data_IF_759967366910
#
_entry.id   IF_759967366910
#
_cell.length_a   1.000
_cell.length_b   1.000
_cell.length_c   1.000
_cell.angle_alpha   90.00
_cell.angle_beta   90.00
_cell.angle_gamma   90.00
#
_symmetry.space_group_name_H-M   'P 1'
#
loop_
_entity.id
_entity.type
_entity.pdbx_description
1 polymer ?
#
# COMPACT_ATOMS: atom_id res chain seq x y z
N UNK A 1 13.38 -10.98 2.36
CA UNK A 1 12.72 -11.68 0.91
C UNK A 1 13.30 -10.46 0.11
N UNK A 2 12.77 -9.13 0.33
CA UNK A 2 12.81 -7.95 -0.63
C UNK A 2 14.28 -7.54 -1.20
N UNK A 3 15.41 -7.94 -0.04
CA UNK A 3 16.93 -7.88 -0.64
C UNK A 3 16.99 -9.10 -1.53
N UNK A 4 16.79 -9.97 -1.38
CA UNK A 4 17.03 -11.39 -2.32
C UNK A 4 16.43 -10.58 -3.58
N UNK A 5 15.09 -10.87 -3.95
CA UNK A 5 14.81 -10.06 -5.16
C UNK A 5 15.89 -9.04 -5.82
N UNK A 6 16.04 -7.86 -5.22
CA UNK A 6 17.00 -7.01 -5.51
C UNK A 6 18.54 -7.69 -5.96
N UNK A 7 19.19 -8.39 -5.31
CA UNK A 7 20.55 -8.99 -5.39
C UNK A 7 19.99 -10.06 -6.39
N UNK A 8 19.35 -10.90 -6.62
CA UNK A 8 19.07 -11.53 -7.64
C UNK A 8 18.69 -11.04 -9.06
N UNK A 9 18.60 -9.76 -9.34
CA UNK A 9 17.84 -8.59 -10.48
C UNK A 9 19.37 -8.29 -10.80
N UNK A 10 20.16 -7.09 -9.44
CA UNK A 10 21.42 -7.32 -9.89
C UNK A 10 22.80 -8.23 -10.55
N UNK A 11 22.56 -9.73 -9.99
CA UNK A 11 23.63 -10.74 -10.36
C UNK A 11 23.34 -10.82 -11.82
N UNK A 12 21.99 -10.50 -12.45
CA UNK A 12 21.50 -11.10 -13.90
C UNK A 12 21.97 -9.37 -14.54
N UNK A 13 22.24 -8.45 -14.34
CA UNK A 13 22.43 -7.11 -14.85
C UNK A 13 21.07 -6.66 -15.23
N UNK A 14 20.14 -6.93 -14.44
CA UNK A 14 18.64 -6.20 -14.79
C UNK A 14 18.37 -5.42 -13.92
N UNK A 15 18.88 -4.78 -12.81
CA UNK A 15 18.45 -4.35 -11.78
C UNK A 15 18.16 -2.59 -12.31
N UNK A 16 18.82 -2.12 -13.24
CA UNK A 16 18.69 -1.01 -13.45
C UNK A 16 17.47 -0.74 -14.60
N UNK A 17 17.67 -1.52 -15.22
CA UNK A 17 16.56 -1.59 -16.41
C UNK A 17 14.87 -1.89 -15.69
N UNK A 18 14.84 -2.36 -14.31
CA UNK A 18 13.78 -2.80 -13.43
C UNK A 18 13.23 -1.97 -12.60
N UNK A 19 11.86 -1.35 -12.87
CA UNK A 19 11.09 0.02 -11.85
C UNK A 19 10.65 -1.17 -10.32
N UNK A 20 11.59 -1.13 -9.67
CA UNK A 20 10.73 -1.73 -8.31
C UNK A 20 9.97 -0.79 -7.52
N UNK A 21 8.91 -1.46 -7.19
CA UNK A 21 7.85 -0.65 -6.62
C UNK A 21 7.77 -1.61 -5.23
N UNK A 22 7.65 -1.09 -4.17
CA UNK A 22 7.06 -1.28 -2.49
C UNK A 22 6.49 -0.64 -2.37
N UNK A 23 5.37 -0.82 -1.65
CA UNK A 23 3.40 -0.34 -1.22
C UNK A 23 3.60 -1.18 -0.11
N UNK A 24 2.73 -0.56 1.03
CA UNK A 24 1.91 -1.53 1.92
C UNK A 24 0.33 -1.19 0.98
N UNK A 25 -0.60 -2.17 1.19
CA UNK A 25 -1.49 -2.51 0.31
C UNK A 25 -2.99 -1.32 1.36
N UNK A 26 -2.84 -1.09 2.63
CA UNK A 26 -3.45 -0.07 3.63
C UNK A 26 -2.62 -0.39 4.58
N UNK A 27 -3.32 0.49 5.79
CA UNK A 27 -2.88 0.44 6.91
C UNK A 27 -2.68 -0.38 7.93
N UNK A 28 -2.37 -0.23 8.77
CA UNK A 28 -1.98 -1.69 10.35
C UNK A 28 -3.03 -2.28 10.20
N UNK A 29 -3.35 -3.61 9.89
CA UNK A 29 -4.66 -4.40 10.53
C UNK A 29 -4.74 -4.46 11.82
N UNK A 30 -6.13 -4.39 12.20
CA UNK A 30 -7.05 -4.54 13.60
C UNK A 30 -7.64 -5.91 13.36
N UNK A 31 -7.74 -6.80 12.69
CA UNK A 31 -8.31 -8.05 12.48
C UNK A 31 -7.79 -9.00 13.15
N UNK A 32 -7.10 -8.41 14.47
CA UNK A 32 -7.01 -9.67 15.57
C UNK A 32 -7.98 -8.92 16.93
N UNK A 33 -8.99 -7.92 16.47
CA UNK A 33 -9.76 -7.69 17.50
C UNK A 33 -8.77 -7.02 18.78
N UNK A 34 -10.02 -6.95 20.28
CA UNK A 34 -9.22 -6.39 21.49
C UNK A 34 -8.26 -6.72 21.72
N UNK A 35 -7.79 -8.29 21.80
CA UNK A 35 -6.71 -8.99 22.68
C UNK A 35 -5.87 -9.73 21.22
N UNK A 36 -5.81 -9.35 19.88
CA UNK A 36 -5.02 -10.44 18.94
C UNK A 36 -6.05 -11.91 19.13
N UNK A 37 -5.44 -12.29 17.98
CA UNK A 37 -6.20 -13.82 17.63
C UNK A 37 -4.57 -15.20 17.13
N UNK A 38 -4.33 -15.56 17.74
CA UNK A 38 -3.55 -16.67 17.13
C UNK A 38 -4.07 -17.65 15.74
N UNK A 39 -4.77 -17.22 14.89
CA UNK A 39 -5.12 -17.82 14.02
C UNK A 39 -6.42 -16.49 13.38
N UNK A 40 -6.16 -15.70 12.35
CA UNK A 40 -7.10 -15.05 11.40
C UNK A 40 -8.77 -15.44 11.56
N UNK A 41 -8.74 -16.83 11.63
CA UNK A 41 -10.20 -17.17 10.89
C UNK A 41 -10.84 -17.17 11.83
N UNK A 42 -10.47 -17.01 13.60
CA UNK A 42 -10.99 -16.58 14.61
C UNK A 42 -11.93 -15.42 14.72
N UNK A 43 -10.73 -14.54 14.33
CA UNK A 43 -11.45 -13.18 14.36
C UNK A 43 -12.63 -13.06 12.71
N UNK A 44 -12.46 -13.66 11.71
CA UNK A 44 -13.71 -14.01 10.67
C UNK A 44 -14.64 -14.73 10.99
N UNK A 45 -14.46 -15.34 11.90
CA UNK A 45 -15.63 -16.34 12.09
C UNK A 45 -16.19 -15.69 13.62
N UNK A 46 -16.19 -14.66 14.05
CA UNK A 46 -16.33 -14.28 15.18
C UNK A 46 -16.25 -15.31 16.59
N UNK A 47 -15.33 -15.55 16.72
CA UNK A 47 -14.51 -16.78 17.80
C UNK A 47 -14.14 -15.54 18.57
N UNK A 48 -14.37 -16.19 19.67
CA UNK A 48 -12.97 -15.28 20.90
C UNK A 48 -11.57 -16.06 20.72
N UNK A 49 -11.03 -14.70 21.35
CA UNK A 49 -9.37 -15.51 21.42
C UNK A 49 -9.43 -16.16 23.06
N UNK A 50 -8.79 -17.21 23.42
CA UNK A 50 -8.39 -17.82 24.75
C UNK A 50 -6.45 -17.32 24.86
N UNK A 51 -6.89 -16.00 25.68
CA UNK A 51 -5.89 -15.17 25.76
C UNK A 51 -4.57 -15.83 26.39
N UNK A 52 -5.24 -16.75 27.62
CA UNK A 52 -4.47 -17.68 28.75
C UNK A 52 -3.37 -19.17 27.51
N UNK A 53 -4.49 -19.46 27.06
CA UNK A 53 -3.70 -20.40 25.95
C UNK A 53 -2.94 -19.79 24.60
N UNK A 54 -3.28 -18.69 23.80
CA UNK A 54 -2.73 -17.60 23.39
C UNK A 54 -1.36 -17.59 24.05
N UNK A 55 -0.75 -17.50 25.35
CA UNK A 55 -0.06 -17.05 25.76
C UNK A 55 1.34 -18.08 25.95
N UNK A 56 0.39 -19.18 26.28
CA UNK A 56 0.94 -20.73 26.11
C UNK A 56 2.11 -21.10 25.04
N UNK A 57 1.56 -20.16 23.79
CA UNK A 57 1.81 -20.84 22.49
C UNK A 57 3.02 -19.20 21.75
N UNK A 58 3.23 -18.52 22.26
CA UNK A 58 3.94 -17.09 21.96
C UNK A 58 5.05 -17.89 21.40
N UNK A 59 5.86 -18.85 21.59
CA UNK A 59 7.08 -19.02 20.30
C UNK A 59 6.34 -19.86 19.49
N UNK A 60 4.84 -20.17 18.98
CA UNK A 60 4.42 -20.41 17.56
C UNK A 60 4.02 -19.00 16.77
N UNK A 61 4.23 -17.73 17.29
CA UNK A 61 3.97 -16.37 16.57
C UNK A 61 5.02 -16.13 15.48
N UNK A 62 4.65 -16.20 14.59
CA UNK A 62 5.25 -15.99 12.64
C UNK A 62 5.75 -17.59 12.40
N UNK A 63 5.39 -18.44 12.98
CA UNK A 63 5.62 -19.81 12.66
C UNK A 63 4.78 -20.62 11.50
N UNK A 64 5.09 -21.91 11.52
CA UNK A 64 4.00 -22.88 10.31
C UNK A 64 2.67 -22.99 11.14
N UNK A 65 2.43 -22.71 12.54
CA UNK A 65 1.41 -22.97 13.06
C UNK A 65 0.67 -21.92 13.73
N UNK A 66 1.09 -20.96 13.12
CA UNK A 66 0.11 -19.72 13.12
C UNK A 66 -0.15 -18.53 12.09
N UNK A 67 -0.99 -18.11 12.22
CA UNK A 67 -1.44 -16.80 11.26
C UNK A 67 -2.05 -15.82 12.18
N UNK A 68 -1.13 -15.01 12.52
CA UNK A 68 -1.53 -14.07 13.75
C UNK A 68 -1.85 -12.54 13.10
N UNK A 69 -3.13 -11.88 13.89
CA UNK A 69 -3.15 -10.52 14.11
C UNK A 69 -3.01 -9.70 15.15
N UNK A 70 -2.77 -8.93 15.38
CA UNK A 70 -2.31 -8.06 16.68
C UNK A 70 -3.36 -7.09 16.69
N UNK A 71 -3.40 -7.26 18.45
CA UNK A 71 -4.68 -5.89 18.60
C UNK A 71 -5.05 -4.73 18.15
N UNK A 72 -6.07 -4.06 18.04
CA UNK A 72 -6.34 -3.04 17.87
C UNK A 72 -5.61 -1.65 18.18
N UNK A 73 -4.96 -2.06 19.85
CA UNK A 73 -4.06 -1.04 20.29
C UNK A 73 -2.81 -1.14 19.24
N UNK A 74 -2.31 -2.19 19.01
CA UNK A 74 -0.82 -2.45 18.75
C UNK A 74 -0.98 -2.05 16.89
N UNK A 75 -2.45 -1.72 16.08
CA UNK A 75 -2.72 -1.25 15.17
C UNK A 75 -2.54 0.14 14.92
N UNK A 76 -3.75 1.15 16.09
CA UNK A 76 -2.94 2.27 16.23
C UNK A 76 -2.01 2.62 16.35
N UNK A 77 -0.94 2.22 17.58
CA UNK A 77 0.20 2.19 17.63
C UNK A 77 1.35 2.02 16.09
N UNK A 78 1.31 1.75 15.35
CA UNK A 78 2.18 1.05 14.53
C UNK A 78 1.52 2.05 13.10
N UNK A 79 0.62 2.82 13.63
CA UNK A 79 0.11 4.15 12.45
C UNK A 79 0.22 5.55 13.08
N UNK A 80 0.71 5.55 14.35
CA UNK A 80 0.75 6.61 14.61
C UNK A 80 1.72 7.77 13.85
N UNK A 81 1.80 8.68 13.52
CA UNK A 81 0.88 9.97 14.32
C UNK A 81 -0.44 9.53 13.69
N UNK A 82 -0.76 8.73 12.68
CA UNK A 82 -2.22 8.53 11.89
C UNK A 82 -3.38 8.18 12.32
N UNK A 83 -4.03 8.73 12.24
CA UNK A 83 -5.85 8.13 13.18
C UNK A 83 -6.21 7.04 12.60
N UNK A 84 -6.47 5.43 13.41
CA UNK A 84 -6.60 4.85 13.00
C UNK A 84 -6.18 3.85 12.15
N UNK A 85 -6.52 2.71 11.05
CA UNK A 85 -5.84 1.46 10.93
C UNK A 85 -7.14 1.06 9.75
N UNK A 86 -6.24 -0.11 8.86
CA UNK A 86 -7.25 -0.33 7.83
C UNK A 86 -8.60 -0.68 7.90
N UNK A 87 -9.30 -0.81 7.15
CA UNK A 87 -10.80 -0.19 6.87
C UNK A 87 -11.64 0.95 7.31
N UNK A 88 -10.78 1.89 7.73
CA UNK A 88 -10.90 3.13 7.55
C UNK A 88 -10.43 4.00 6.75
N UNK A 89 -10.68 5.25 6.26
CA UNK A 89 -10.52 6.21 5.12
C UNK A 89 -10.19 7.22 5.70
N UNK A 90 -9.55 7.35 6.93
CA UNK A 90 -8.40 8.25 8.02
C UNK A 90 -7.29 7.95 8.08
N UNK A 91 -6.49 8.68 7.42
CA UNK A 91 -4.82 8.24 7.02
C UNK A 91 -4.36 7.51 7.51
N UNK A 92 -4.67 6.68 8.89
CA UNK A 92 -4.11 5.77 9.51
C UNK A 92 -4.26 4.21 8.60
N UNK A 93 -5.67 4.11 7.94
CA UNK A 93 -6.13 3.85 6.90
C UNK A 93 -5.36 3.29 5.89
N UNK A 94 -5.50 4.48 4.97
CA UNK A 94 -4.50 4.87 3.61
C UNK A 94 -3.70 5.44 3.15
N UNK A 95 -3.18 6.14 4.01
CA UNK A 95 -1.72 6.85 4.22
C UNK A 95 -0.86 5.70 4.17
N UNK A 96 -0.23 4.92 3.62
CA UNK A 96 0.67 4.13 3.03
C UNK A 96 2.21 4.26 2.52
N UNK A 97 3.13 3.97 3.32
CA UNK A 97 4.91 4.10 2.53
C UNK A 97 4.42 3.72 1.11
N UNK A 98 5.32 4.59 0.12
CA UNK A 98 5.50 3.71 -1.53
C UNK A 98 7.02 4.00 -1.61
N UNK A 99 7.65 3.58 -2.57
CA UNK A 99 8.77 3.70 -2.77
C UNK A 99 9.10 3.08 -3.55
N UNK A 100 9.53 3.82 -4.72
CA UNK A 100 9.87 3.37 -6.45
C UNK A 100 11.54 3.95 -6.56
N UNK A 101 12.03 2.18 -7.01
CA UNK A 101 13.59 2.60 -7.07
C UNK A 101 13.71 2.27 -8.46
N UNK A 102 14.21 2.59 -9.99
CA UNK A 102 14.29 2.51 -10.81
C UNK A 102 15.95 3.34 -11.67
N UNK A 103 16.60 2.84 -11.83
CA UNK A 103 18.08 3.88 -11.62
C UNK A 103 18.01 4.10 -12.96
N UNK A 104 17.85 3.49 -14.09
CA UNK A 104 17.75 4.12 -15.49
C UNK A 104 16.80 5.31 -15.81
N UNK A 105 15.74 5.45 -14.61
CA UNK A 105 14.51 6.21 -14.93
C UNK A 105 14.42 7.10 -13.94
N UNK A 106 15.59 7.32 -12.48
CA UNK A 106 15.01 8.70 -11.77
C UNK A 106 16.45 8.76 -11.24
N UNK A 107 16.71 10.04 -11.47
CA UNK A 107 18.03 10.29 -11.39
C UNK A 107 18.35 10.79 -9.65
N UNK A 108 17.26 11.45 -8.99
CA UNK A 108 17.46 11.76 -7.67
C UNK A 108 16.96 10.71 -6.54
N UNK A 109 18.18 9.67 -6.51
CA UNK A 109 18.03 8.96 -5.93
C UNK A 109 17.90 8.89 -4.34
N UNK A 110 17.06 8.37 -3.66
CA UNK A 110 16.48 9.07 -2.18
C UNK A 110 16.25 10.30 -2.33
N UNK A 111 15.28 10.52 -3.29
CA UNK A 111 14.95 12.21 -2.73
C UNK A 111 13.46 11.60 -2.28
N UNK A 112 12.99 12.39 -1.24
CA UNK A 112 11.16 12.45 -0.99
C UNK A 112 10.69 13.10 -1.99
N UNK A 113 9.07 12.32 -2.17
CA UNK A 113 8.06 12.80 -2.50
C UNK A 113 6.96 13.69 -1.90
N UNK A 114 6.27 14.79 -1.72
CA UNK A 114 5.33 14.89 -0.79
C UNK A 114 3.72 15.31 -1.61
N UNK A 115 4.28 15.21 -3.14
CA UNK A 115 3.00 14.83 -3.59
C UNK A 115 2.04 13.67 -3.74
N UNK A 116 -0.09 14.27 -3.23
CA UNK A 116 -0.45 13.19 -3.57
C UNK A 116 -0.33 12.24 -4.37
N UNK A 117 -0.61 10.65 -4.35
CA UNK A 117 -0.67 9.80 -4.78
C UNK A 117 -1.56 8.43 -4.41
N UNK A 118 -2.27 7.92 -6.03
CA UNK A 118 -3.73 6.97 -4.90
C UNK A 118 -2.70 5.46 -5.97
N UNK A 119 -2.75 4.66 -5.29
CA UNK A 119 -2.71 3.00 -5.81
C UNK A 119 -3.20 3.18 -7.22
N UNK A 120 -4.30 3.23 -7.70
CA UNK A 120 -4.44 3.73 -9.18
C UNK A 120 -3.59 4.27 -9.72
N UNK A 121 -3.21 5.28 -9.75
CA UNK A 121 -1.66 5.96 -10.29
C UNK A 121 -0.52 4.87 -10.87
N UNK A 122 -0.59 3.91 -10.17
CA UNK A 122 0.88 2.67 -10.67
C UNK A 122 0.59 2.69 -11.86
N UNK A 123 -0.36 2.24 -12.73
CA UNK A 123 -1.03 1.68 -14.00
C UNK A 123 -0.50 2.54 -15.18
N UNK A 124 -1.10 3.77 -14.68
CA UNK A 124 -1.02 4.73 -15.97
C UNK A 124 0.43 5.32 -16.00
N UNK A 125 1.48 5.41 -14.66
CA UNK A 125 2.37 5.44 -14.65
C UNK A 125 3.46 4.48 -15.31
N UNK A 126 3.12 3.17 -15.29
CA UNK A 126 3.81 2.18 -16.19
C UNK A 126 4.02 2.53 -17.30
N UNK A 127 2.52 2.59 -17.88
CA UNK A 127 2.26 3.31 -19.46
C UNK A 127 3.13 4.05 -19.82
N UNK A 128 2.76 5.13 -19.23
CA UNK A 128 3.87 6.16 -19.43
C UNK A 128 5.58 5.97 -19.34
N UNK A 129 6.10 5.49 -18.14
CA UNK A 129 7.19 5.37 -18.38
C UNK A 129 7.72 4.08 -19.75
N UNK A 130 6.75 3.24 -19.83
CA UNK A 130 7.12 3.02 -21.21
C UNK A 130 6.70 3.11 -22.99
N UNK A 131 6.15 3.90 -22.75
CA UNK A 131 5.62 4.77 -23.72
C UNK A 131 4.80 4.10 -24.43
N UNK A 132 3.88 3.65 -23.72
CA UNK A 132 2.76 2.76 -24.40
C UNK A 132 1.51 2.89 -24.02
N UNK A 133 0.59 3.25 -24.66
CA UNK A 133 -1.06 3.47 -24.67
C UNK A 133 -1.49 2.40 -24.24
N UNK A 134 -2.74 2.39 -23.31
CA UNK A 134 -3.36 1.16 -22.50
C UNK A 134 -4.47 1.44 -23.74
N UNK A 135 -4.56 0.07 -23.95
CA UNK A 135 -5.73 -0.09 -25.25
C UNK A 135 -7.49 0.10 -24.86
N UNK A 136 -8.03 0.71 -25.66
CA UNK A 136 -9.47 1.12 -25.10
C UNK A 136 -10.40 -0.07 -25.25
N UNK A 137 -9.80 -1.28 -26.33
CA UNK A 137 -10.57 -2.69 -26.38
C UNK A 137 -9.35 -3.60 -26.12
N UNK A 138 -9.68 -4.69 -25.16
CA UNK A 138 -8.78 -5.84 -25.59
C UNK A 138 -9.29 -6.90 -25.42
N UNK A 139 -9.02 -7.88 -26.46
CA UNK A 139 -9.95 -9.12 -26.54
C UNK A 139 -11.01 -9.34 -26.77
N UNK A 140 -11.40 -8.14 -27.70
CA UNK A 140 -12.90 -7.26 -27.97
C UNK A 140 -13.91 -7.31 -26.92
N UNK A 141 -13.38 -6.78 -26.08
CA UNK A 141 -13.99 -5.96 -24.85
C UNK A 141 -13.78 -4.46 -24.87
N UNK A 142 -14.49 -3.75 -24.43
CA UNK A 142 -13.77 -2.58 -24.12
C UNK A 142 -13.57 -1.84 -22.65
N UNK A 143 -12.68 -1.40 -22.42
CA UNK A 143 -11.94 -1.67 -21.34
C UNK A 143 -12.33 -0.02 -20.38
N UNK A 144 -12.56 -0.29 -18.88
CA UNK A 144 -12.85 0.86 -18.75
C UNK A 144 -11.64 1.96 -18.80
N UNK A 145 -11.95 3.12 -18.62
CA UNK A 145 -10.93 3.93 -18.58
C UNK A 145 -9.81 3.92 -17.04
N UNK A 146 -9.32 4.31 -17.45
CA UNK A 146 -8.04 4.36 -16.39
C UNK A 146 -8.66 5.84 -15.34
N UNK A 147 -8.62 6.20 -14.58
CA UNK A 147 -9.09 6.77 -13.48
C UNK A 147 -7.69 7.27 -12.93
N UNK A 148 -6.39 6.88 -12.97
CA UNK A 148 -5.56 7.06 -12.23
C UNK A 148 -4.82 8.10 -13.72
N UNK A 149 -3.50 8.88 -12.54
CA UNK A 149 -2.82 9.75 -12.98
C UNK A 149 -1.37 9.69 -13.00
N UNK A 150 -0.66 9.51 -14.02
CA UNK A 150 0.89 9.01 -13.80
C UNK A 150 1.65 10.20 -12.77
N UNK A 151 2.23 9.73 -12.44
CA UNK A 151 3.28 10.09 -11.00
C UNK A 151 4.62 10.29 -11.86
N UNK A 152 5.17 9.99 -12.87
CA UNK A 152 6.19 10.00 -13.47
C UNK A 152 6.90 11.26 -13.40
N UNK A 153 6.27 12.51 -13.84
CA UNK A 153 7.04 13.94 -13.57
C UNK A 153 7.23 14.36 -12.11
N UNK A 154 6.60 13.25 -11.51
CA UNK A 154 7.63 13.46 -9.37
C UNK A 154 8.83 12.71 -9.72
N UNK A 155 9.23 12.13 -10.76
CA UNK A 155 10.58 10.93 -10.10
C UNK A 155 11.50 12.21 -10.22
N UNK A 156 11.88 13.17 -11.03
CA UNK A 156 13.39 13.78 -11.17
C UNK A 156 13.11 14.69 -10.66
N UNK A 157 11.70 15.22 -10.23
CA UNK A 157 11.46 16.95 -10.06
C UNK A 157 10.22 16.50 -8.31
N UNK A 158 10.99 16.74 -7.37
CA UNK A 158 10.62 16.85 -5.88
C UNK A 158 9.71 18.08 -5.95
N UNK A 159 10.07 19.31 -6.80
CA UNK A 159 8.98 20.54 -7.00
C UNK A 159 7.49 20.33 -7.82
N UNK A 160 7.36 19.71 -8.64
CA UNK A 160 6.51 18.93 -9.41
C UNK A 160 4.91 19.20 -9.41
N UNK A 161 4.18 20.04 -9.56
CA UNK A 161 3.02 19.97 -8.47
C UNK A 161 2.39 18.56 -8.95
N UNK A 162 1.82 18.40 -8.34
CA UNK A 162 1.04 17.01 -7.73
C UNK A 162 -0.54 16.98 -8.87
N UNK A 163 0.06 15.63 -9.96
CA UNK A 163 -0.82 15.29 -10.96
C UNK A 163 -2.28 15.15 -10.49
N UNK A 164 -2.76 14.85 -9.21
CA UNK A 164 -3.72 14.11 -8.78
C UNK A 164 -4.28 15.04 -7.29
N UNK A 165 -5.43 16.30 -8.15
CA UNK A 165 -5.53 16.73 -7.24
C UNK A 165 -7.19 16.41 -6.17
N UNK A 166 -7.60 15.26 -7.06
CA UNK A 166 -9.02 14.99 -6.26
C UNK A 166 -9.04 13.33 -6.08
N UNK A 167 -9.29 12.69 -5.08
CA UNK A 167 -9.56 11.20 -4.83
C UNK A 167 -10.59 11.05 -3.86
N UNK A 168 -11.66 10.16 -4.46
CA UNK A 168 -12.74 9.21 -3.15
C UNK A 168 -11.96 8.32 -2.56
N UNK A 169 -12.02 8.13 -1.21
CA UNK A 169 -12.29 7.06 -0.88
C UNK A 169 -13.00 6.10 -0.13
N UNK A 170 -13.63 4.72 -0.52
CA UNK A 170 -15.02 4.57 0.31
C UNK A 170 -14.24 2.73 0.54
N UNK A 171 -14.96 2.40 2.28
CA UNK A 171 -14.72 1.26 2.54
C UNK A 171 -15.70 0.89 3.31
N UNK A 172 -16.40 -0.28 3.45
CA UNK A 172 -17.96 -0.57 4.18
C UNK A 172 -18.52 0.55 5.04
N UNK A 173 -18.90 1.86 4.04
CA UNK A 173 -19.68 3.16 3.94
C UNK A 173 -19.17 3.89 5.22
N UNK A 174 -17.58 3.65 5.46
CA UNK A 174 -16.74 4.41 5.74
C UNK A 174 -15.95 5.34 4.37
N UNK A 175 -16.09 6.77 4.33
CA UNK A 175 -16.38 7.80 3.36
C UNK A 175 -14.85 8.90 3.71
N UNK A 176 -14.57 8.99 2.50
CA UNK A 176 -13.73 10.36 2.12
C UNK A 176 -13.19 11.11 0.74
N UNK A 177 -12.96 12.26 0.95
CA UNK A 177 -12.99 13.10 -0.29
C UNK A 177 -11.44 13.81 0.26
N UNK A 178 -10.52 13.75 -0.60
CA UNK A 178 -9.24 14.39 -0.87
C UNK A 178 -9.03 15.42 -2.11
N UNK A 179 -9.10 16.40 -1.37
CA UNK A 179 -9.13 17.67 -2.35
C UNK A 179 -7.98 18.98 -2.34
N UNK A 180 -7.15 19.25 -3.18
CA UNK A 180 -6.27 20.53 -3.10
C UNK A 180 -5.18 20.31 -2.17
N UNK A 181 -5.09 19.31 -1.22
CA UNK A 181 -4.15 19.20 -0.10
C UNK A 181 -5.27 18.44 1.46
N UNK A 182 -6.37 19.08 0.90
CA UNK A 182 -7.20 19.11 1.96
C UNK A 182 -8.45 17.53 2.09
N UNK A 183 -8.43 17.20 3.27
CA UNK A 183 -9.46 15.77 3.21
C UNK A 183 -10.12 15.74 3.92
N UNK A 184 -11.37 15.24 4.01
CA UNK A 184 -13.06 15.26 4.70
C UNK A 184 -13.01 13.76 4.98
N UNK A 185 -13.60 13.37 5.79
CA UNK A 185 -13.38 11.75 6.57
C UNK A 185 -15.10 11.86 7.28
#
# INVERSE_FOLDING_TARGET
QIGRLVEGLRERGLLDDTVFVVMADNGASQEGGNTGVMHEMKYFNFLAEDVDAAVERLDDIGGPHSHTNYPWGWAQCGNTPFRWYKQNTHEGGVHVPLVVHWPAGIADAGGLRDQFHHVNDLAPTIYDALGVTAPEVYRGLEQLPITGVSMLSTFDDAAAPPAKTVQYFEMMGHRAIYADGWKAV
#
